data_IF_176400035196
#
_entry.id   IF_176400035196
#
_cell.length_a   1.000
_cell.length_b   1.000
_cell.length_c   1.000
_cell.angle_alpha   90.00
_cell.angle_beta   90.00
_cell.angle_gamma   90.00
#
_symmetry.space_group_name_H-M   'P 1'
#
loop_
_entity.id
_entity.type
_entity.pdbx_description
1 polymer ?
#
# COMPACT_ATOMS: atom_id res chain seq x y z
N UNK A 1 -3.13 -18.68 12.55
CA UNK A 1 -3.70 -17.25 11.77
C UNK A 1 -2.75 -16.49 11.24
N UNK A 2 -2.84 -16.14 10.04
CA UNK A 2 -2.06 -15.36 9.42
C UNK A 2 -2.65 -13.71 9.48
N UNK A 3 -1.68 -13.15 9.85
CA UNK A 3 -1.81 -11.40 10.07
C UNK A 3 -0.79 -10.97 8.92
N UNK A 4 -2.02 -10.24 8.24
CA UNK A 4 -1.22 -9.61 6.75
C UNK A 4 -1.33 -8.33 6.85
N UNK A 5 -0.42 -7.26 7.44
CA UNK A 5 -0.11 -6.04 7.15
C UNK A 5 -0.92 -5.19 5.86
N UNK A 6 -1.52 -4.08 5.47
CA UNK A 6 -2.21 -3.47 4.41
C UNK A 6 -0.64 -2.45 3.58
N UNK A 7 -0.78 -2.48 2.69
CA UNK A 7 0.18 -1.63 1.65
C UNK A 7 -0.85 -0.87 0.68
N UNK A 8 -1.70 0.07 0.79
CA UNK A 8 -2.09 0.50 0.00
C UNK A 8 -2.02 1.65 -0.99
N UNK A 9 -1.38 1.66 -1.97
CA UNK A 9 -0.99 2.12 -2.93
C UNK A 9 -1.70 3.36 -3.74
N UNK A 10 -1.95 4.46 -3.24
CA UNK A 10 -2.63 5.67 -4.65
C UNK A 10 -1.39 6.86 -4.63
N UNK A 11 -1.61 6.65 -5.90
CA UNK A 11 -0.83 8.31 -6.52
C UNK A 11 1.25 7.99 -6.44
N UNK A 12 1.37 6.50 -5.70
CA UNK A 12 2.78 5.88 -5.81
C UNK A 12 3.00 6.30 -3.94
N UNK A 13 2.58 6.47 -3.26
CA UNK A 13 2.34 7.12 -2.00
C UNK A 13 1.74 5.46 -1.22
N UNK A 14 1.92 5.28 0.15
CA UNK A 14 1.55 4.52 0.93
C UNK A 14 0.23 5.32 1.99
N UNK A 15 -1.22 5.33 1.53
CA UNK A 15 -2.17 5.63 2.36
C UNK A 15 -3.07 4.66 2.86
N UNK A 16 -3.86 5.31 3.74
CA UNK A 16 -5.29 4.52 4.08
C UNK A 16 -6.44 5.58 3.69
N UNK A 17 -7.73 5.22 3.25
CA UNK A 17 -8.54 5.85 3.15
C UNK A 17 -10.14 5.45 4.55
N UNK A 18 -10.47 6.27 5.00
CA UNK A 18 -11.77 5.66 5.84
C UNK A 18 -12.77 5.32 5.03
N UNK A 19 -12.86 4.14 5.63
CA UNK A 19 -13.85 3.92 4.87
C UNK A 19 -13.83 3.57 3.40
N UNK A 20 -12.53 3.74 2.73
CA UNK A 20 -12.79 3.19 1.32
C UNK A 20 -13.12 4.69 0.69
N UNK A 21 -13.46 5.68 1.12
CA UNK A 21 -13.81 7.17 0.93
C UNK A 21 -12.84 7.94 0.05
N UNK A 22 -12.33 8.04 -1.44
CA UNK A 22 -11.63 8.71 -2.11
C UNK A 22 -11.61 10.40 -1.19
N UNK A 23 -10.41 11.15 -1.13
CA UNK A 23 -10.71 12.32 -0.62
C UNK A 23 -10.72 12.36 0.73
N UNK A 24 -10.16 11.29 1.54
CA UNK A 24 -9.71 10.94 2.63
C UNK A 24 -8.80 9.96 3.40
N UNK A 25 -7.63 10.06 2.05
CA UNK A 25 -6.20 9.35 2.30
C UNK A 25 -5.99 10.48 3.55
N UNK A 26 -5.05 9.62 4.34
CA UNK A 26 -4.41 9.67 5.10
C UNK A 26 -2.36 9.03 4.96
N UNK A 27 -1.57 10.05 4.07
CA UNK A 27 -0.48 9.19 3.94
C UNK A 27 0.36 8.71 5.12
N UNK A 28 0.69 7.56 5.03
CA UNK A 28 1.45 7.35 6.21
C UNK A 28 3.31 6.73 6.05
N UNK A 29 3.20 6.40 4.35
CA UNK A 29 4.76 6.48 3.67
C UNK A 29 4.36 6.96 2.68
N UNK A 30 5.41 8.02 2.54
CA UNK A 30 5.84 8.48 0.61
C UNK A 30 6.53 8.15 -0.20
N UNK A 31 6.87 6.48 0.85
CA UNK A 31 7.36 5.34 -0.15
C UNK A 31 6.66 4.10 0.04
N UNK A 32 5.90 3.01 -0.85
CA UNK A 32 5.23 2.22 -0.83
C UNK A 32 6.62 1.25 -0.22
N UNK A 33 7.71 0.87 -0.80
CA UNK A 33 8.96 0.01 -0.07
C UNK A 33 9.17 0.43 1.09
N UNK A 34 8.97 1.55 1.90
CA UNK A 34 9.65 1.63 3.22
C UNK A 34 8.17 1.25 4.06
N UNK A 35 6.92 1.21 3.83
CA UNK A 35 5.75 0.55 4.00
C UNK A 35 5.62 -0.85 4.50
N UNK A 36 6.41 -1.97 2.99
CA UNK A 36 6.50 -3.03 2.58
C UNK A 36 8.01 -3.25 4.09
N UNK A 37 9.01 -2.66 3.84
CA UNK A 37 10.55 -2.84 4.76
C UNK A 37 9.97 -2.60 6.44
N UNK A 38 8.85 -1.74 6.96
CA UNK A 38 8.74 -1.60 8.19
C UNK A 38 7.96 -2.86 8.74
N UNK A 39 7.19 -3.33 7.87
CA UNK A 39 6.52 -4.67 8.00
C UNK A 39 6.70 -6.07 8.45
N UNK A 40 7.94 -6.11 7.38
CA UNK A 40 8.79 -7.14 7.23
C UNK A 40 9.56 -7.08 9.17
N UNK A 41 10.48 -5.63 9.07
CA UNK A 41 10.79 -5.25 10.40
C UNK A 41 10.41 -6.03 11.15
N UNK A 42 8.86 -5.63 11.66
CA UNK A 42 8.01 -5.42 12.96
C UNK A 42 7.57 -7.43 12.07
N UNK A 43 8.31 -8.39 12.24
CA UNK A 43 7.57 -9.64 11.88
C UNK A 43 7.00 -10.31 10.97
N UNK A 44 6.06 -9.00 10.22
CA UNK A 44 4.85 -9.94 9.43
C UNK A 44 5.05 -10.45 7.65
N UNK A 45 5.21 -11.82 8.45
CA UNK A 45 5.18 -13.14 7.51
C UNK A 45 5.02 -13.13 5.84
N UNK A 46 3.84 -11.78 5.79
CA UNK A 46 3.23 -11.48 4.22
C UNK A 46 2.64 -10.18 4.30
N UNK A 47 2.33 -9.83 3.18
CA UNK A 47 1.43 -8.44 3.45
C UNK A 47 0.56 -8.53 2.13
N UNK A 48 -0.53 -7.48 2.44
CA UNK A 48 -1.60 -7.15 1.60
C UNK A 48 -1.21 -5.98 0.93
N UNK A 49 -0.69 -6.35 -0.40
CA UNK A 49 -0.66 -4.82 -1.49
C UNK A 49 -1.71 -4.58 -2.23
N UNK A 50 -2.25 -3.37 -2.19
CA UNK A 50 -3.34 -3.21 -3.08
C UNK A 50 -2.82 -1.67 -3.92
N UNK A 51 -3.06 -1.94 -5.27
CA UNK A 51 -3.00 -0.88 -6.10
C UNK A 51 -4.04 -0.18 -6.03
N UNK A 52 -4.26 0.90 -5.52
CA UNK A 52 -5.67 1.88 -5.73
C UNK A 52 -5.85 2.76 -7.06
N UNK A 53 -4.60 3.03 -7.67
CA UNK A 53 -5.16 3.84 -8.95
C UNK A 53 -5.54 2.66 -10.18
N UNK A 54 -4.81 1.50 -10.10
CA UNK A 54 -5.82 0.18 -10.92
C UNK A 54 -6.48 0.11 -10.37
N UNK A 55 -7.34 -0.09 -9.20
CA UNK A 55 -8.90 -0.43 -8.81
C UNK A 55 -9.61 0.46 -8.92
N UNK A 56 -9.27 1.97 -9.49
CA UNK A 56 -10.06 3.47 -9.57
C UNK A 56 -9.92 3.22 -11.17
N UNK A 57 -8.87 2.76 -11.85
CA UNK A 57 -8.78 2.92 -13.20
C UNK A 57 -8.57 4.57 -13.53
N UNK A 58 -7.48 4.99 -12.82
CA UNK A 58 -6.45 6.21 -13.29
C UNK A 58 -4.92 6.10 -13.02
N UNK A 59 -4.43 5.08 -13.41
CA UNK A 59 -3.83 5.02 -13.77
C UNK A 59 -2.99 2.97 -13.28
N UNK A 60 -1.83 3.44 -12.59
CA UNK A 60 -1.30 1.84 -11.64
C UNK A 60 0.23 2.47 -10.79
N UNK A 61 0.38 1.60 -10.29
CA UNK A 61 1.48 1.63 -9.41
C UNK A 61 2.42 0.40 -9.75
N UNK A 62 2.33 -0.29 -10.77
CA UNK A 62 3.14 -1.36 -10.90
C UNK A 62 4.39 -1.64 -10.90
N UNK A 63 5.00 -0.33 -10.98
CA UNK A 63 6.95 -0.16 -10.27
C UNK A 63 6.79 -0.28 -9.05
N UNK A 64 6.07 0.18 -8.28
CA UNK A 64 5.78 0.18 -6.74
C UNK A 64 6.05 -1.23 -6.02
N UNK A 65 4.93 -1.93 -6.86
CA UNK A 65 4.24 -3.36 -6.21
C UNK A 65 5.62 -4.26 -6.89
N UNK A 66 5.97 -4.01 -8.23
CA UNK A 66 7.71 -4.93 -8.85
C UNK A 66 8.82 -4.55 -7.54
N UNK A 67 8.83 -3.58 -6.80
CA UNK A 67 9.66 -3.36 -5.56
C UNK A 67 9.26 -3.94 -4.32
N UNK A 68 8.51 -4.20 -4.58
CA UNK A 68 7.62 -5.08 -3.13
C UNK A 68 7.94 -6.37 -3.26
N UNK A 69 8.09 -6.85 -4.01
CA UNK A 69 8.05 -8.60 -4.88
C UNK A 69 9.33 -8.85 -4.79
#
# INVERSE_FOLDING_TARGET
MLVMPSVDILGGKCVRLTEGKLGSEETFFEDPLQAALYWEMEGADALHVVDLDGALRRGDNLRHVERII
#
